data_IF_292668647510
#
_entry.id   IF_292668647510
#
_cell.length_a   1.000
_cell.length_b   1.000
_cell.length_c   1.000
_cell.angle_alpha   90.00
_cell.angle_beta   90.00
_cell.angle_gamma   90.00
#
_symmetry.space_group_name_H-M   'P 1'
#
loop_
_entity.id
_entity.type
_entity.pdbx_description
1 polymer ?
#
# COMPACT_ATOMS: atom_id res chain seq x y z
N UNK A 1 34.76 -28.44 -10.06
CA UNK A 1 33.60 -27.76 -10.44
C UNK A 1 33.54 -26.66 -9.29
N UNK A 2 33.38 -24.90 -9.62
CA UNK A 2 32.96 -24.45 -8.09
C UNK A 2 31.97 -25.45 -7.67
N UNK A 3 31.60 -24.77 -6.86
CA UNK A 3 30.03 -25.18 -5.61
C UNK A 3 29.47 -24.20 -6.29
N UNK A 4 28.43 -24.55 -6.66
CA UNK A 4 26.85 -23.91 -7.36
C UNK A 4 26.23 -23.57 -6.05
N UNK A 5 25.95 -22.16 -5.58
CA UNK A 5 25.15 -21.92 -4.51
C UNK A 5 23.66 -21.59 -4.89
N UNK A 6 22.93 -22.14 -4.25
CA UNK A 6 21.81 -21.68 -4.53
C UNK A 6 21.34 -20.82 -4.26
N UNK A 7 21.01 -19.40 -4.32
CA UNK A 7 20.13 -18.30 -3.57
C UNK A 7 18.60 -18.86 -3.86
N UNK A 8 18.18 -19.36 -2.33
CA UNK A 8 16.42 -19.23 -2.69
C UNK A 8 15.88 -17.95 -2.66
N UNK A 9 15.49 -17.26 -3.13
CA UNK A 9 14.94 -15.60 -3.54
C UNK A 9 13.20 -15.90 -3.35
N UNK A 10 13.05 -16.30 -2.57
CA UNK A 10 11.30 -16.26 -2.13
C UNK A 10 10.61 -14.92 -2.69
N UNK A 11 11.11 -13.77 -2.47
CA UNK A 11 10.52 -12.44 -3.22
C UNK A 11 11.72 -12.52 -3.93
N UNK A 12 10.39 -11.47 -5.34
CA UNK A 12 11.27 -10.59 -6.39
C UNK A 12 10.92 -9.19 -6.59
N UNK A 13 11.71 -8.68 -5.30
CA UNK A 13 11.13 -6.75 -5.18
C UNK A 13 12.26 -6.08 -6.23
N UNK A 14 11.63 -5.62 -7.20
CA UNK A 14 12.36 -4.97 -7.88
C UNK A 14 11.18 -3.56 -7.92
N UNK A 15 10.24 -2.85 -6.98
CA UNK A 15 9.10 -2.00 -6.80
C UNK A 15 10.57 -0.10 -6.52
N UNK A 16 9.70 0.69 -7.24
CA UNK A 16 10.44 2.08 -6.56
C UNK A 16 11.57 2.11 -7.68
N UNK A 17 11.27 1.64 -8.90
CA UNK A 17 12.72 1.44 -9.73
C UNK A 17 12.07 2.76 -11.26
N UNK A 18 13.22 2.64 -12.15
CA UNK A 18 12.92 3.33 -13.08
C UNK A 18 12.00 2.26 -14.56
N UNK A 19 12.25 0.84 -14.42
CA UNK A 19 12.37 -0.35 -15.41
C UNK A 19 11.13 0.21 -16.25
N UNK A 20 11.25 -0.14 -17.41
CA UNK A 20 10.64 0.19 -18.46
C UNK A 20 10.33 -0.69 -19.61
N UNK A 21 9.26 -1.09 -20.51
CA UNK A 21 9.38 -2.18 -21.52
C UNK A 21 8.12 -3.19 -20.72
N UNK A 22 7.93 -4.41 -21.23
CA UNK A 22 6.68 -5.38 -20.97
C UNK A 22 7.51 -5.99 -20.17
N UNK A 23 6.43 -6.51 -19.26
CA UNK A 23 6.96 -7.87 -18.11
C UNK A 23 7.34 -8.84 -18.93
N UNK A 24 8.30 -9.17 -18.96
CA UNK A 24 8.85 -10.35 -19.27
C UNK A 24 7.67 -11.97 -18.99
N UNK A 25 7.33 -12.89 -20.22
CA UNK A 25 6.50 -14.34 -19.48
C UNK A 25 7.19 -14.82 -17.95
N UNK A 26 8.66 -15.32 -18.41
CA UNK A 26 9.50 -15.66 -17.52
C UNK A 26 9.32 -15.47 -16.01
N UNK A 27 8.42 -14.41 -15.86
CA UNK A 27 9.05 -14.13 -14.25
C UNK A 27 7.76 -15.32 -14.08
N UNK A 28 6.80 -15.56 -15.07
CA UNK A 28 5.56 -16.47 -14.50
C UNK A 28 6.45 -18.06 -13.97
N UNK A 29 7.49 -18.27 -14.56
CA UNK A 29 8.35 -19.65 -14.41
C UNK A 29 9.21 -19.84 -12.94
N UNK A 30 9.22 -18.59 -12.23
CA UNK A 30 9.80 -18.66 -10.91
C UNK A 30 9.12 -19.34 -9.84
N UNK A 31 9.73 -20.45 -10.30
CA UNK A 31 8.64 -21.66 -9.22
C UNK A 31 8.83 -21.37 -7.78
N UNK A 32 10.63 -21.02 -7.18
CA UNK A 32 10.39 -20.80 -6.09
C UNK A 32 10.26 -19.45 -5.14
N UNK A 33 9.68 -18.75 -5.87
CA UNK A 33 9.27 -17.29 -5.44
C UNK A 33 7.65 -17.16 -4.99
N UNK A 34 6.97 -16.57 -4.02
CA UNK A 34 6.13 -16.57 -3.48
C UNK A 34 5.60 -15.17 -3.95
N UNK A 35 6.29 -14.02 -3.82
CA UNK A 35 6.06 -12.49 -4.12
C UNK A 35 6.61 -11.89 -5.64
N UNK A 36 5.96 -11.15 -5.88
CA UNK A 36 6.73 -10.37 -7.18
C UNK A 36 6.08 -9.03 -6.89
N UNK A 37 7.30 -8.60 -7.00
CA UNK A 37 6.46 -6.88 -6.93
C UNK A 37 7.36 -5.88 -7.27
N UNK A 38 6.60 -5.24 -8.58
CA UNK A 38 7.16 -4.33 -9.74
C UNK A 38 6.37 -3.46 -9.63
N UNK A 39 5.85 -2.58 -8.31
CA UNK A 39 4.95 -1.55 -7.90
C UNK A 39 6.05 -0.09 -8.24
N UNK A 40 5.32 0.77 -8.27
CA UNK A 40 5.98 2.09 -9.02
C UNK A 40 7.24 1.83 -9.77
N UNK A 41 6.99 1.67 -11.23
CA UNK A 41 7.91 1.71 -12.38
C UNK A 41 7.32 1.95 -13.78
N UNK A 42 8.35 2.33 -14.58
CA UNK A 42 7.74 2.68 -16.00
C UNK A 42 7.18 1.61 -17.16
N UNK A 43 6.51 0.59 -16.65
CA UNK A 43 6.83 -0.75 -16.73
C UNK A 43 5.30 -0.42 -18.10
N UNK A 44 5.24 -1.07 -19.53
CA UNK A 44 4.71 -0.20 -20.32
C UNK A 44 3.37 -1.69 -21.01
N UNK A 45 3.33 -1.49 -22.29
CA UNK A 45 2.56 -2.81 -23.06
C UNK A 45 1.02 -3.38 -21.52
N UNK A 46 0.50 -4.71 -22.96
CA UNK A 46 -0.59 -5.07 -22.23
C UNK A 46 -0.10 -5.87 -20.63
N UNK A 47 -1.02 -6.09 -20.10
CA UNK A 47 -0.62 -6.84 -18.42
C UNK A 47 -0.71 -8.24 -19.24
N UNK A 48 0.12 -8.88 -18.70
CA UNK A 48 0.39 -10.25 -19.16
C UNK A 48 -0.75 -11.22 -18.39
N UNK A 49 -1.39 -11.82 -19.31
CA UNK A 49 -2.82 -12.75 -18.66
C UNK A 49 -1.92 -13.56 -17.32
N UNK A 50 -0.86 -13.75 -16.94
CA UNK A 50 -0.35 -14.70 -15.64
C UNK A 50 -0.58 -14.16 -14.25
N UNK A 51 -0.12 -12.45 -14.41
CA UNK A 51 -0.48 -12.00 -13.53
C UNK A 51 -1.66 -11.89 -12.86
N UNK A 52 -2.83 -12.13 -13.61
CA UNK A 52 -3.84 -11.97 -12.50
C UNK A 52 -4.33 -13.17 -12.45
N UNK A 53 -4.09 -14.42 -13.05
CA UNK A 53 -4.16 -15.61 -12.92
C UNK A 53 -2.95 -16.37 -12.44
N UNK A 54 -1.87 -15.34 -11.22
CA UNK A 54 -1.00 -16.22 -10.67
C UNK A 54 -1.54 -16.32 -9.34
N UNK A 55 -1.29 -17.45 -8.63
CA UNK A 55 -1.20 -17.74 -7.23
C UNK A 55 -0.36 -17.32 -6.46
N UNK A 56 0.66 -16.63 -6.82
CA UNK A 56 1.82 -15.98 -6.21
C UNK A 56 1.31 -14.46 -5.99
N UNK A 57 1.87 -13.68 -4.90
CA UNK A 57 1.43 -12.25 -4.82
C UNK A 57 2.06 -11.55 -5.52
N UNK A 58 1.34 -10.51 -6.67
CA UNK A 58 1.98 -9.99 -7.73
C UNK A 58 1.42 -8.41 -7.57
N UNK A 59 2.37 -7.79 -7.27
CA UNK A 59 2.26 -6.14 -7.38
C UNK A 59 2.13 -5.66 -8.38
N UNK A 60 1.63 -4.85 -9.52
CA UNK A 60 2.24 -4.18 -10.53
C UNK A 60 1.61 -2.71 -10.81
N UNK A 61 1.22 -2.55 -9.11
CA UNK A 61 0.11 -1.07 -9.23
C UNK A 61 1.50 0.14 -9.72
N UNK A 62 0.95 0.97 -9.90
CA UNK A 62 1.90 2.33 -10.41
C UNK A 62 2.41 2.36 -11.43
N UNK A 63 2.26 2.12 -12.31
CA UNK A 63 2.62 1.64 -13.48
C UNK A 63 2.00 1.67 -14.68
N UNK A 64 2.15 1.87 -16.39
CA UNK A 64 2.11 2.69 -17.28
C UNK A 64 1.63 1.19 -18.54
N UNK A 65 0.67 0.27 -18.18
CA UNK A 65 0.13 -1.11 -18.70
C UNK A 65 -0.85 0.13 -19.98
N UNK A 66 -0.76 -0.85 -20.66
CA UNK A 66 -1.76 0.00 -21.73
C UNK A 66 -2.76 -1.03 -21.94
N UNK A 67 -3.92 -0.36 -21.85
CA UNK A 67 -5.49 -1.14 -22.08
C UNK A 67 -5.48 -1.92 -23.14
N UNK A 68 -5.89 -3.92 -22.64
CA UNK A 68 -6.41 -4.39 -23.48
C UNK A 68 -7.95 -5.28 -23.10
N UNK A 69 -8.75 -5.56 -23.89
CA UNK A 69 -10.29 -5.70 -23.82
C UNK A 69 -10.07 -6.98 -22.90
N UNK A 70 -9.27 -7.59 -23.37
CA UNK A 70 -8.97 -9.07 -23.45
C UNK A 70 -8.17 -9.50 -22.08
N UNK A 71 -7.23 -9.22 -21.71
CA UNK A 71 -6.25 -9.15 -20.30
C UNK A 71 -6.63 -7.87 -19.57
N UNK A 72 -7.43 -7.17 -19.26
CA UNK A 72 -7.24 -6.26 -18.37
C UNK A 72 -8.27 -6.54 -17.36
N UNK A 73 -8.29 -6.25 -16.07
CA UNK A 73 -8.88 -6.43 -15.02
C UNK A 73 -10.36 -5.54 -14.75
N UNK A 74 -11.46 -6.40 -14.46
CA UNK A 74 -12.43 -5.08 -14.75
C UNK A 74 -12.51 -4.72 -13.47
N UNK A 75 -12.15 -4.71 -12.15
CA UNK A 75 -11.87 -3.98 -10.94
C UNK A 75 -10.20 -4.26 -10.13
N UNK A 76 -10.32 -3.64 -9.07
CA UNK A 76 -8.99 -3.22 -8.86
C UNK A 76 -8.65 -4.11 -7.67
N UNK A 77 -10.02 -5.13 -7.33
CA UNK A 77 -10.10 -6.27 -6.47
C UNK A 77 -9.08 -7.38 -7.25
N UNK A 78 -8.11 -8.10 -6.70
CA UNK A 78 -7.91 -8.87 -7.38
C UNK A 78 -7.14 -10.11 -6.94
N UNK A 79 -7.55 -9.99 -5.59
CA UNK A 79 -6.03 -10.90 -4.82
C UNK A 79 -6.11 -12.05 -5.55
N UNK A 80 -4.90 -12.92 -5.28
CA UNK A 80 -3.79 -11.56 -4.42
C UNK A 80 -2.72 -10.77 -5.12
N UNK A 81 -3.17 -10.26 -6.21
CA UNK A 81 -2.98 -9.27 -7.15
C UNK A 81 -3.32 -7.42 -6.85
N UNK A 82 -2.05 -7.23 -7.19
CA UNK A 82 -2.48 -5.54 -6.83
C UNK A 82 -2.09 -5.34 -8.05
N UNK A 83 -3.18 -4.03 -9.04
CA UNK A 83 -3.63 -3.78 -9.80
C UNK A 83 -4.00 -2.05 -10.09
N UNK A 84 -3.71 -1.29 -9.12
CA UNK A 84 -4.09 -0.13 -8.69
C UNK A 84 -3.20 0.82 -9.17
N UNK A 85 -3.79 1.71 -10.06
CA UNK A 85 -3.01 3.02 -10.74
C UNK A 85 -2.09 2.19 -11.64
N UNK A 86 -2.39 1.07 -12.27
CA UNK A 86 -1.03 0.38 -13.59
C UNK A 86 -1.46 0.42 -14.83
N UNK A 87 -2.35 1.50 -15.15
CA UNK A 87 -2.87 2.00 -16.70
C UNK A 87 -2.78 3.24 -16.69
N UNK A 88 -1.84 2.94 -17.74
CA UNK A 88 -1.64 5.00 -18.18
C UNK A 88 -2.69 5.74 -18.57
N UNK A 89 -2.38 6.81 -18.30
CA UNK A 89 -3.38 7.98 -18.74
C UNK A 89 -3.87 8.30 -20.03
N UNK A 90 -2.74 7.54 -21.04
CA UNK A 90 -2.38 8.67 -22.45
C UNK A 90 -3.78 8.04 -23.45
N UNK A 91 -3.95 6.14 -22.32
CA UNK A 91 -5.38 5.81 -23.45
C UNK A 91 -6.23 6.23 -24.34
N UNK A 92 -6.83 6.17 -25.63
CA UNK A 92 -8.44 6.45 -25.81
C UNK A 92 -9.53 5.60 -25.26
N UNK A 93 -9.25 4.93 -25.02
CA UNK A 93 -10.62 3.82 -24.05
C UNK A 93 -10.37 4.43 -22.57
N UNK A 94 -10.36 4.95 -22.13
CA UNK A 94 -10.37 5.97 -20.85
C UNK A 94 -11.45 6.07 -20.10
N UNK A 95 -12.65 5.43 -20.95
CA UNK A 95 -14.07 5.17 -20.44
C UNK A 95 -14.14 3.42 -19.89
N UNK A 96 -13.21 2.82 -20.65
CA UNK A 96 -13.58 1.52 -20.27
C UNK A 96 -12.44 1.24 -18.80
N UNK A 97 -11.64 1.59 -18.90
CA UNK A 97 -10.85 1.17 -17.40
C UNK A 97 -10.95 1.58 -16.28
N UNK A 98 -11.59 1.34 -15.52
CA UNK A 98 -12.09 1.06 -14.13
C UNK A 98 -11.35 2.08 -13.15
N UNK A 99 -12.15 3.62 -12.45
CA UNK A 99 -11.68 4.27 -11.83
C UNK A 99 -10.39 3.65 -10.92
N UNK A 100 -10.25 3.18 -10.17
CA UNK A 100 -9.14 3.05 -9.65
C UNK A 100 -7.37 1.99 -10.44
N UNK A 101 -7.84 1.58 -11.47
CA UNK A 101 -7.24 1.42 -12.77
C UNK A 101 -6.28 2.35 -12.80
N UNK A 102 -6.52 3.69 -12.76
CA UNK A 102 -6.48 4.76 -13.43
C UNK A 102 -5.26 5.48 -12.73
N UNK A 103 -4.71 6.00 -13.09
CA UNK A 103 -3.84 7.14 -12.17
C UNK A 103 -5.05 7.98 -11.79
N UNK A 104 -4.46 8.73 -10.21
CA UNK A 104 -4.95 10.19 -9.96
C UNK A 104 -6.82 9.73 -9.42
N UNK A 105 -7.06 8.65 -9.26
CA UNK A 105 -8.64 8.04 -9.10
C UNK A 105 -9.61 8.49 -9.09
N UNK A 106 -9.55 8.80 -10.27
CA UNK A 106 -11.00 9.50 -10.99
C UNK A 106 -12.56 9.64 -10.49
N UNK A 107 -12.62 10.40 -9.62
CA UNK A 107 -14.23 10.33 -8.59
C UNK A 107 -14.93 9.82 -9.87
N UNK A 108 -16.11 9.43 -9.16
CA UNK A 108 -17.27 8.48 -9.80
C UNK A 108 -18.71 9.19 -8.90
N UNK A 109 -18.61 9.71 -8.25
CA UNK A 109 -19.40 10.33 -7.30
C UNK A 109 -20.26 11.88 -7.59
N UNK A 110 -21.57 11.82 -7.53
CA UNK A 110 -21.94 13.18 -7.90
C UNK A 110 -21.19 14.67 -6.69
N UNK A 111 -21.53 15.20 -6.94
CA UNK A 111 -20.58 16.62 -6.29
C UNK A 111 -21.53 16.44 -4.94
N UNK A 112 -23.22 16.20 -4.68
CA UNK A 112 -23.51 16.26 -2.99
C UNK A 112 -23.32 14.36 -2.46
N UNK A 113 -22.50 13.86 -3.22
CA UNK A 113 -22.09 12.30 -2.79
C UNK A 113 -20.60 12.70 -2.39
N UNK A 114 -20.03 13.38 -2.49
CA UNK A 114 -18.37 14.27 -2.02
C UNK A 114 -18.30 14.64 -0.44
N UNK A 115 -17.31 14.26 -0.32
CA UNK A 115 -17.04 14.07 1.56
C UNK A 115 -16.07 15.23 1.43
N UNK A 116 -16.00 16.21 2.32
CA UNK A 116 -14.89 17.06 3.39
C UNK A 116 -13.92 16.57 3.93
N UNK A 117 -14.55 15.93 4.80
CA UNK A 117 -13.77 15.64 6.06
C UNK A 117 -13.81 13.41 5.89
N UNK A 118 -12.45 12.99 6.29
CA UNK A 118 -12.50 11.47 6.49
C UNK A 118 -11.01 11.12 7.56
N UNK A 119 -11.86 10.30 8.29
CA UNK A 119 -10.55 10.18 9.91
C UNK A 119 -10.78 8.43 9.66
N UNK A 120 -9.78 7.67 9.48
CA UNK A 120 -9.21 6.31 9.45
C UNK A 120 -8.86 5.61 10.75
N UNK A 121 -9.14 4.88 11.60
CA UNK A 121 -8.83 4.04 12.61
C UNK A 121 -7.64 2.58 11.85
N UNK A 122 -6.34 3.05 11.41
CA UNK A 122 -6.06 2.12 10.88
C UNK A 122 -5.11 0.61 11.12
N UNK A 123 -6.21 -0.16 10.84
CA UNK A 123 -5.16 -1.54 11.88
C UNK A 123 -5.95 -1.83 12.99
N UNK A 124 -7.45 -1.08 13.20
CA UNK A 124 -8.72 -1.42 14.66
C UNK A 124 -10.21 -1.15 14.01
N UNK A 125 -11.00 -1.38 15.01
CA UNK A 125 -12.14 -1.24 14.52
C UNK A 125 -12.37 0.29 14.56
N UNK A 126 -13.67 0.81 14.55
CA UNK A 126 -14.14 2.30 14.23
C UNK A 126 -14.40 2.78 16.14
N UNK A 127 -14.22 3.58 16.66
CA UNK A 127 -13.81 4.62 17.55
C UNK A 127 -14.01 5.74 17.45
N UNK A 128 -14.67 6.43 18.46
CA UNK A 128 -15.07 8.08 18.70
C UNK A 128 -13.70 8.63 19.31
N UNK A 129 -13.00 9.39 19.10
CA UNK A 129 -12.25 10.24 19.87
C UNK A 129 -12.41 11.59 19.41
N UNK A 130 -12.72 12.49 21.05
CA UNK A 130 -13.03 13.80 20.96
C UNK A 130 -13.92 14.93 19.66
N UNK A 131 -15.37 13.72 19.78
CA UNK A 131 -16.38 13.42 19.04
C UNK A 131 -15.76 13.69 17.48
N UNK A 132 -15.13 12.53 16.95
CA UNK A 132 -15.17 12.74 16.15
C UNK A 132 -14.87 11.10 15.52
N UNK A 133 -15.90 10.81 14.73
CA UNK A 133 -15.70 8.78 14.32
C UNK A 133 -14.53 8.69 13.66
N UNK A 134 -13.52 7.46 13.51
CA UNK A 134 -12.87 7.28 12.75
C UNK A 134 -13.68 5.89 12.59
N UNK A 135 -13.45 6.08 10.91
CA UNK A 135 -14.02 4.16 10.34
C UNK A 135 -12.81 3.96 10.48
N UNK A 136 -13.15 2.37 10.74
CA UNK A 136 -12.39 0.94 11.18
C UNK A 136 -11.76 0.74 9.79
N UNK A 137 -10.31 0.49 10.35
CA UNK A 137 -9.63 -0.74 8.90
C UNK A 137 -9.20 -1.68 9.76
N UNK A 138 -10.28 -2.79 9.35
CA UNK A 138 -9.90 -3.91 9.88
C UNK A 138 -9.57 -5.18 8.66
N UNK A 139 -9.25 -4.93 7.64
CA UNK A 139 -8.89 -5.74 6.98
C UNK A 139 -7.45 -6.48 6.80
N UNK A 140 -7.48 -7.71 6.69
CA UNK A 140 -6.09 -8.71 6.89
C UNK A 140 -5.21 -8.37 5.59
N UNK A 141 -5.93 -8.31 5.12
CA UNK A 141 -5.25 -8.37 3.24
C UNK A 141 -3.87 -7.31 3.68
N UNK A 142 -2.73 -8.21 3.19
CA UNK A 142 -1.01 -8.05 3.10
C UNK A 142 -0.51 -7.69 1.87
N UNK A 143 0.42 -8.58 1.37
CA UNK A 143 1.26 -8.37 0.68
C UNK A 143 1.59 -7.39 -0.41
N UNK A 144 0.16 -7.82 -1.33
CA UNK A 144 0.05 -6.90 -2.94
C UNK A 144 -1.56 -7.46 -2.76
N UNK A 145 -1.95 -5.91 -1.60
CA UNK A 145 -3.65 -5.96 -1.42
C UNK A 145 -4.03 -4.45 -2.34
N UNK A 146 -5.36 -4.27 -2.27
CA UNK A 146 -6.17 -3.49 -2.45
C UNK A 146 -7.40 -3.71 -1.94
N UNK A 147 -7.57 -3.19 -1.07
CA UNK A 147 -9.19 -2.19 -0.15
C UNK A 147 -9.70 -1.69 -0.32
N UNK A 148 -11.16 -1.68 -0.74
CA UNK A 148 -11.88 -0.36 -0.82
C UNK A 148 -13.17 -0.57 0.47
N UNK A 149 -13.45 0.91 0.97
CA UNK A 149 -14.10 0.92 2.05
C UNK A 149 -15.54 1.67 1.53
N UNK A 150 -15.54 2.20 0.08
CA UNK A 150 -16.62 3.33 -0.12
C UNK A 150 -16.24 4.58 -0.19
N UNK A 151 -15.85 5.16 1.27
CA UNK A 151 -15.48 6.20 1.22
C UNK A 151 -13.66 6.77 1.20
N UNK A 152 -12.82 5.92 1.33
CA UNK A 152 -11.37 5.18 1.66
C UNK A 152 -11.37 4.20 1.01
N UNK A 153 -9.67 3.77 0.80
CA UNK A 153 -9.49 2.47 0.24
C UNK A 153 -7.82 2.88 0.68
N UNK A 154 -7.56 1.58 0.79
CA UNK A 154 -5.92 1.56 0.87
C UNK A 154 -5.50 0.15 -0.03
N UNK A 155 -3.82 0.45 -0.22
CA UNK A 155 -2.71 -0.24 -0.79
C UNK A 155 -2.11 -0.89 -0.23
N UNK A 156 -1.55 -1.86 -0.47
CA UNK A 156 -0.09 -2.29 0.20
C UNK A 156 0.10 -3.30 -0.17
N UNK A 157 1.97 -2.86 -0.16
CA UNK A 157 2.67 -3.94 -0.66
C UNK A 157 3.97 -4.01 -0.16
N UNK A 158 4.18 -5.36 -0.39
CA UNK A 158 5.81 -5.68 0.60
C UNK A 158 5.31 -6.87 1.89
N UNK A 159 6.03 -7.86 1.81
CA UNK A 159 6.12 -8.91 2.78
C UNK A 159 7.36 -9.39 3.37
N UNK A 160 6.72 -9.67 4.67
CA UNK A 160 7.83 -9.91 5.91
C UNK A 160 8.58 -11.36 6.07
N UNK A 161 9.25 -11.60 4.68
CA UNK A 161 9.71 -12.75 3.99
C UNK A 161 10.14 -13.63 5.38
N UNK A 162 11.19 -12.84 6.24
CA UNK A 162 12.41 -13.54 7.24
C UNK A 162 11.61 -13.24 8.78
N UNK A 163 10.59 -12.48 8.96
CA UNK A 163 10.04 -12.57 10.30
C UNK A 163 9.36 -13.31 10.69
N UNK A 164 10.01 -14.44 11.62
CA UNK A 164 9.26 -15.24 11.91
C UNK A 164 8.08 -15.11 13.55
N UNK A 165 8.11 -14.06 13.57
CA UNK A 165 7.68 -13.67 14.99
C UNK A 165 6.16 -13.30 14.88
N UNK A 166 5.63 -12.51 13.79
CA UNK A 166 4.53 -12.54 12.90
C UNK A 166 4.34 -12.35 11.32
N UNK A 167 4.70 -13.93 11.07
CA UNK A 167 4.28 -14.55 9.60
C UNK A 167 3.04 -13.92 8.55
N UNK A 168 3.25 -13.16 8.50
CA UNK A 168 2.24 -12.53 7.38
C UNK A 168 0.71 -11.47 8.34
N UNK A 169 1.49 -11.22 9.33
CA UNK A 169 0.31 -10.06 10.30
C UNK A 169 0.69 -8.82 9.80
N UNK A 170 -0.54 -8.21 9.02
CA UNK A 170 -0.16 -7.07 8.98
C UNK A 170 -0.92 -5.56 9.66
N UNK A 171 -1.48 -6.20 10.79
CA UNK A 171 -1.79 -5.10 11.22
C UNK A 171 -1.41 -5.94 13.23
N UNK A 172 -1.22 -4.74 13.93
CA UNK A 172 0.15 -5.08 15.10
C UNK A 172 -0.60 -4.41 16.25
N UNK A 173 -0.94 -5.43 17.14
CA UNK A 173 -1.62 -4.67 18.74
C UNK A 173 -0.27 -4.23 19.22
N UNK A 174 -0.46 -3.51 20.17
CA UNK A 174 0.47 -2.53 20.65
C UNK A 174 0.72 -3.24 21.95
N UNK A 175 1.76 -3.09 22.18
CA UNK A 175 2.46 -3.60 23.73
C UNK A 175 3.33 -2.92 24.91
N UNK A 176 3.38 -1.66 24.12
CA UNK A 176 4.16 -0.81 24.43
C UNK A 176 3.47 0.34 25.24
N UNK A 177 4.64 0.87 26.30
CA UNK A 177 3.56 1.95 27.60
C UNK A 177 3.88 3.40 26.73
N UNK A 178 2.97 4.02 26.29
CA UNK A 178 3.12 4.91 25.21
C UNK A 178 2.90 6.59 26.54
N UNK A 179 3.95 6.92 26.74
CA UNK A 179 4.17 7.88 28.08
C UNK A 179 3.82 9.41 27.52
N UNK A 180 3.64 9.44 26.23
CA UNK A 180 3.83 11.19 25.66
C UNK A 180 2.21 11.45 24.81
N UNK A 181 1.27 10.49 25.02
CA UNK A 181 0.36 10.29 24.43
C UNK A 181 -1.13 10.75 25.09
N UNK A 182 -1.96 12.14 24.84
CA UNK A 182 -2.91 12.55 25.63
C UNK A 182 -4.08 10.85 26.07
N UNK A 183 -4.38 11.13 27.16
CA UNK A 183 -5.49 10.04 27.53
C UNK A 183 -6.40 9.41 26.62
N UNK A 184 -6.96 11.19 26.47
CA UNK A 184 -8.13 10.74 25.24
C UNK A 184 -7.87 10.54 23.76
N UNK A 185 -6.40 10.50 23.05
CA UNK A 185 -6.46 10.02 21.78
C UNK A 185 -5.22 8.37 21.79
N UNK A 186 -5.60 7.40 23.16
CA UNK A 186 -4.98 6.60 23.85
C UNK A 186 -6.07 5.48 23.09
N UNK A 187 -6.61 5.65 22.84
CA UNK A 187 -7.75 4.68 22.16
C UNK A 187 -7.23 4.94 20.13
N UNK A 188 -6.53 5.03 19.80
CA UNK A 188 -6.17 5.67 18.37
C UNK A 188 -4.80 4.67 18.03
N UNK A 189 -4.30 4.48 19.04
CA UNK A 189 -2.42 3.56 19.35
C UNK A 189 -2.71 2.16 19.93
N UNK A 190 -4.04 1.84 20.00
CA UNK A 190 -4.08 0.10 20.13
C UNK A 190 -4.08 -0.87 19.51
N UNK A 191 -3.91 -0.12 17.94
CA UNK A 191 -3.43 -1.25 17.09
C UNK A 191 -2.84 -0.47 15.82
N UNK A 192 -1.78 -0.73 14.83
CA UNK A 192 -1.64 -0.05 13.39
C UNK A 192 -1.64 -0.94 12.30
N UNK A 193 -2.08 -0.77 11.14
CA UNK A 193 -1.75 -1.19 10.03
C UNK A 193 -0.23 -1.02 9.61
N UNK A 194 0.41 -2.24 9.22
CA UNK A 194 1.64 -2.40 8.45
C UNK A 194 2.20 -2.75 7.15
N UNK A 195 2.75 -2.15 6.69
CA UNK A 195 3.46 -2.97 5.50
C UNK A 195 5.01 -3.15 5.21
N UNK A 196 5.33 -3.98 4.92
CA UNK A 196 6.99 -4.44 4.68
C UNK A 196 7.96 -3.08 3.44
N UNK A 197 6.80 -2.64 2.73
CA UNK A 197 7.59 -1.63 1.70
C UNK A 197 6.40 -0.28 1.47
N UNK A 198 5.61 -0.76 1.29
CA UNK A 198 4.67 0.37 1.10
C UNK A 198 3.24 0.60 1.18
N UNK A 199 2.53 1.49 2.08
CA UNK A 199 1.28 1.50 2.65
C UNK A 199 0.66 3.00 2.12
N UNK A 200 -0.40 2.88 1.10
CA UNK A 200 -1.07 3.91 0.68
C UNK A 200 -2.71 4.02 1.15
N UNK A 201 -3.01 5.11 2.16
CA UNK A 201 -4.43 5.33 2.16
C UNK A 201 -4.80 6.36 0.81
N UNK A 202 -6.03 6.32 0.24
CA UNK A 202 -7.22 7.12 -0.22
C UNK A 202 -8.07 7.52 0.41
N UNK A 203 -8.38 8.99 0.45
CA UNK A 203 -9.74 9.88 0.36
C UNK A 203 -10.51 9.77 -0.80
N UNK A 204 -11.42 8.87 -0.95
CA UNK A 204 -11.79 8.45 -2.53
C UNK A 204 -12.87 9.81 -2.47
N UNK A 205 -12.86 10.15 -3.60
CA UNK A 205 -14.19 11.54 -4.05
C UNK A 205 -14.15 12.63 -2.32
N UNK A 206 -13.43 13.06 -2.23
CA UNK A 206 -13.33 14.09 -1.22
C UNK A 206 -13.29 15.32 -2.45
N UNK A 207 -14.23 16.67 -1.55
CA UNK A 207 -14.04 17.57 -2.52
C UNK A 207 -13.09 18.09 -2.39
N UNK A 208 -12.86 19.12 -3.74
CA UNK A 208 -11.26 19.92 -4.04
C UNK A 208 -11.44 21.17 -3.03
N UNK A 209 -10.47 21.42 -2.26
CA UNK A 209 -10.03 22.22 -0.94
C UNK A 209 -8.99 22.48 -0.39
N UNK A 210 -8.63 23.06 0.69
CA UNK A 210 -7.33 22.69 1.71
C UNK A 210 -7.51 21.89 2.75
N UNK A 211 -6.80 20.83 3.03
CA UNK A 211 -7.25 20.17 3.81
C UNK A 211 -5.94 20.23 5.24
N UNK A 212 -6.60 19.93 6.31
CA UNK A 212 -5.57 19.32 7.17
C UNK A 212 -5.79 18.34 7.35
N UNK A 213 -3.92 17.66 7.15
CA UNK A 213 -3.61 16.34 7.79
C UNK A 213 -3.19 15.94 8.68
N UNK A 214 -3.84 15.25 9.38
CA UNK A 214 -3.32 15.22 10.69
C UNK A 214 -2.92 13.29 10.78
N UNK A 215 -1.37 12.86 10.74
CA UNK A 215 -1.14 11.47 10.99
C UNK A 215 -0.51 10.83 12.29
N UNK A 216 -1.51 10.06 12.53
CA UNK A 216 -0.82 9.78 13.62
C UNK A 216 0.12 8.46 13.94
N UNK A 217 1.36 8.80 14.39
CA UNK A 217 2.27 7.94 14.77
C UNK A 217 2.53 7.68 16.43
N UNK A 218 3.04 6.01 16.77
CA UNK A 218 3.42 5.74 17.43
C UNK A 218 4.29 4.55 17.85
N UNK A 219 5.67 4.27 18.42
CA UNK A 219 6.08 3.23 18.35
C UNK A 219 5.27 2.14 19.59
N UNK A 220 4.48 1.51 19.32
CA UNK A 220 3.97 0.30 19.66
C UNK A 220 4.76 -0.98 19.82
N UNK A 221 5.20 -1.50 19.34
CA UNK A 221 5.67 -2.76 19.31
C UNK A 221 7.41 -2.28 19.52
N UNK A 222 7.76 -2.21 20.73
CA UNK A 222 9.48 -2.28 21.20
C UNK A 222 9.66 -4.17 21.83
N UNK A 223 11.20 -3.77 20.84
CA UNK A 223 11.78 -5.39 20.71
C UNK A 223 13.07 -5.32 21.39
N UNK A 224 13.49 -5.95 22.13
CA UNK A 224 14.79 -5.54 23.07
C UNK A 224 16.03 -6.31 22.04
N UNK A 225 15.36 -6.78 21.33
CA UNK A 225 16.18 -7.56 20.00
C UNK A 225 15.98 -6.90 18.96
N UNK A 226 15.39 -5.80 18.59
CA UNK A 226 14.79 -5.00 17.37
C UNK A 226 15.37 -3.28 17.71
N UNK A 227 16.96 -3.16 18.03
CA UNK A 227 17.43 -1.87 18.52
C UNK A 227 17.09 -0.81 17.62
N UNK A 228 16.73 -0.86 16.11
CA UNK A 228 16.77 -0.37 15.17
C UNK A 228 15.61 0.56 14.64
N UNK A 229 15.74 1.51 14.35
CA UNK A 229 14.87 2.81 14.25
C UNK A 229 13.97 2.13 13.18
N UNK A 230 12.89 2.76 12.88
CA UNK A 230 11.95 2.75 11.71
C UNK A 230 11.89 3.70 11.12
N UNK A 231 12.53 3.77 9.90
CA UNK A 231 12.66 5.41 9.44
C UNK A 231 11.38 4.96 7.53
N UNK A 232 10.73 5.84 7.42
CA UNK A 232 9.84 6.06 6.17
C UNK A 232 9.66 7.27 6.27
N UNK A 233 9.41 7.42 4.79
CA UNK A 233 9.33 8.94 4.35
C UNK A 233 7.60 8.57 4.10
N UNK A 234 6.86 10.24 3.74
CA UNK A 234 5.76 10.26 4.01
C UNK A 234 5.28 11.29 2.79
N UNK A 235 4.19 11.10 1.67
CA UNK A 235 3.83 11.67 0.70
C UNK A 235 2.61 11.67 1.01
N UNK A 236 1.57 13.14 0.38
CA UNK A 236 0.58 13.72 0.55
C UNK A 236 0.23 13.76 -0.79
N UNK A 237 -0.25 13.94 -1.95
CA UNK A 237 -0.48 13.74 -3.33
C UNK A 237 1.32 14.43 -3.92
N UNK A 238 1.89 13.09 -3.53
CA UNK A 238 3.40 12.93 -4.08
C UNK A 238 3.92 14.44 -3.87
N UNK A 239 3.98 14.98 -2.79
CA UNK A 239 4.32 15.93 -1.66
C UNK A 239 5.21 15.50 -0.35
N UNK A 240 6.34 15.25 -0.55
CA UNK A 240 7.12 14.42 1.04
C UNK A 240 6.83 15.32 1.62
N UNK A 241 6.32 15.22 3.11
CA UNK A 241 6.24 15.38 4.28
C UNK A 241 7.39 15.46 5.68
N UNK A 242 7.94 16.79 5.75
CA UNK A 242 8.70 15.79 7.13
C UNK A 242 8.03 15.66 8.29
N UNK A 243 8.26 15.08 8.55
CA UNK A 243 7.80 14.04 10.23
C UNK A 243 8.46 15.36 11.22
N UNK A 244 7.98 16.39 11.60
CA UNK A 244 8.96 17.03 12.76
C UNK A 244 8.45 16.10 14.14
N UNK A 245 8.72 15.13 14.30
CA UNK A 245 9.05 14.66 15.94
C UNK A 245 9.96 13.18 15.67
N UNK A 246 11.02 12.94 16.47
CA UNK A 246 11.51 11.33 17.06
C UNK A 246 11.89 10.77 15.67
N UNK A 247 11.12 10.43 14.96
CA UNK A 247 11.05 9.13 13.64
C UNK A 247 11.65 9.46 12.75
N UNK A 248 12.34 10.56 12.23
CA UNK A 248 13.64 10.77 11.13
C UNK A 248 14.45 11.74 11.48
N UNK A 249 15.51 11.46 11.19
CA UNK A 249 16.49 12.70 10.77
C UNK A 249 18.08 13.12 12.45
N UNK A 250 18.46 12.08 12.74
CA UNK A 250 19.65 12.86 13.10
C UNK A 250 20.60 12.31 12.19
N UNK A 251 21.24 13.15 11.13
CA UNK A 251 22.52 13.23 10.31
C UNK A 251 23.60 13.71 11.20
N UNK A 252 23.92 13.03 11.46
CA UNK A 252 25.46 13.21 12.29
C UNK A 252 26.54 13.91 11.35
N UNK A 253 26.95 14.48 11.11
CA UNK A 253 27.98 15.31 10.69
C UNK A 253 29.31 15.16 11.11
#
# INVERSE_FOLDING_TARGET
>A
MPPRFFVFSFSSDISFNNLTGKIPPSLSELVLTDYIFLMENKLTGPMPGWVLSSTKNVDVSYNHFTWDRVSAPKKCEQDPTNVVESYSSITNEQSNIHPCLRKDFPCTKSYEQQICSLYINCGDYDVTVNNTNYEGDTERKGPSSYYNAGNWAFSSTGAFVYDIRYPNTYILSNTSNLNNISTVNTALYTKARTAANSLTYYGLCLMNGHYTVRLHFAEIVFTEYSPRKRVFDVYVQNFTVELHDGLSRQRSS
#
